data_IF_896778221597
#
_entry.id   IF_896778221597
#
_cell.length_a   1.000
_cell.length_b   1.000
_cell.length_c   1.000
_cell.angle_alpha   90.00
_cell.angle_beta   90.00
_cell.angle_gamma   90.00
#
_symmetry.space_group_name_H-M   'P 1'
#
loop_
_entity.id
_entity.type
_entity.pdbx_description
1 polymer ?
#
# COMPACT_ATOMS: atom_id res chain seq x y z
N UNK A 1 -0.31 -6.82 30.98
CA UNK A 1 -0.67 -8.05 30.57
C UNK A 1 -1.81 -7.58 29.59
N UNK A 2 -3.07 -7.46 30.39
CA UNK A 2 -4.32 -6.89 29.73
C UNK A 2 -4.55 -6.56 28.44
N UNK A 3 -3.78 -5.29 28.41
CA UNK A 3 -4.03 -4.47 26.71
C UNK A 3 -2.78 -5.45 25.87
N UNK A 4 -2.36 -6.31 26.10
CA UNK A 4 -1.40 -7.31 25.18
C UNK A 4 -2.40 -8.51 24.62
N UNK A 5 -2.91 -8.50 25.84
CA UNK A 5 -4.00 -9.23 25.48
C UNK A 5 -5.39 -9.36 24.45
N UNK A 6 -5.65 -7.82 24.74
CA UNK A 6 -6.80 -7.51 24.04
C UNK A 6 -6.15 -6.89 22.41
N UNK A 7 -4.97 -6.42 22.46
CA UNK A 7 -3.88 -6.42 21.06
C UNK A 7 -3.42 -7.67 20.32
N UNK A 8 -3.46 -8.85 20.81
CA UNK A 8 -3.37 -10.15 20.26
C UNK A 8 -4.52 -10.89 19.84
N UNK A 9 -5.25 -10.30 20.81
CA UNK A 9 -7.20 -11.09 20.71
C UNK A 9 -7.83 -9.95 18.71
N UNK A 10 -7.68 -8.58 19.29
CA UNK A 10 -7.56 -8.11 18.09
C UNK A 10 -7.51 -8.23 16.50
N UNK A 11 -5.71 -8.41 16.89
CA UNK A 11 -4.99 -9.13 15.92
C UNK A 11 -5.34 -9.94 15.31
N UNK A 12 -5.62 -11.18 15.94
CA UNK A 12 -5.93 -12.73 15.63
C UNK A 12 -7.51 -12.70 14.95
N UNK A 13 -8.40 -11.79 15.17
CA UNK A 13 -9.71 -11.39 15.03
C UNK A 13 -9.83 -10.76 13.56
N UNK A 14 -8.86 -10.00 13.78
CA UNK A 14 -8.96 -9.27 12.41
C UNK A 14 -8.17 -9.88 11.06
N UNK A 15 -7.47 -11.16 11.43
CA UNK A 15 -6.84 -11.94 10.61
C UNK A 15 -7.96 -13.09 10.18
N UNK A 16 -8.43 -13.34 11.22
CA UNK A 16 -9.57 -14.66 10.85
C UNK A 16 -10.83 -14.48 10.90
N UNK A 17 -11.16 -13.28 10.75
CA UNK A 17 -12.59 -12.50 10.30
C UNK A 17 -13.76 -13.68 10.58
N UNK A 18 -14.08 -14.05 11.71
CA UNK A 18 -15.12 -14.72 11.73
C UNK A 18 -16.41 -14.39 11.36
N UNK A 19 -17.36 -15.15 10.85
CA UNK A 19 -18.63 -14.67 9.87
C UNK A 19 -18.28 -13.77 9.10
N UNK A 20 -17.01 -13.20 8.37
CA UNK A 20 -16.83 -12.40 6.78
C UNK A 20 -17.32 -11.07 7.68
N UNK A 21 -17.20 -10.75 8.75
CA UNK A 21 -17.73 -9.26 9.35
C UNK A 21 -17.00 -8.47 8.64
N UNK A 22 -17.14 -7.16 8.96
CA UNK A 22 -16.20 -5.63 8.70
C UNK A 22 -15.25 -6.13 9.63
N UNK A 23 -13.76 -5.57 9.08
CA UNK A 23 -12.61 -5.53 9.69
C UNK A 23 -13.30 -4.73 10.99
N UNK A 24 -13.98 -3.41 11.15
CA UNK A 24 -13.74 -2.42 11.90
C UNK A 24 -14.62 -2.85 12.74
N UNK A 25 -15.71 -3.78 13.21
CA UNK A 25 -16.37 -4.34 13.75
C UNK A 25 -15.29 -4.64 14.97
N UNK A 26 -14.08 -5.58 14.14
CA UNK A 26 -13.22 -6.88 15.80
C UNK A 26 -12.26 -5.10 16.16
N UNK A 27 -11.67 -3.93 15.88
CA UNK A 27 -10.86 -3.07 16.31
C UNK A 27 -11.59 -2.23 17.06
N UNK A 28 -13.40 -1.87 16.31
CA UNK A 28 -13.84 -1.46 17.53
C UNK A 28 -14.44 -2.16 18.98
N UNK A 29 -13.99 -3.12 18.60
CA UNK A 29 -14.30 -4.20 19.66
C UNK A 29 -13.22 -3.84 20.83
N UNK A 30 -12.18 -3.79 20.24
CA UNK A 30 -10.82 -4.07 20.95
C UNK A 30 -10.59 -2.64 21.42
N UNK A 31 -11.04 -1.72 20.81
CA UNK A 31 -11.23 -0.23 21.44
C UNK A 31 -12.13 -0.07 22.50
N UNK A 32 -13.45 -0.35 22.19
CA UNK A 32 -14.09 -0.69 23.40
C UNK A 32 -13.61 -1.48 24.84
N UNK A 33 -12.85 -2.74 24.57
CA UNK A 33 -12.16 -3.31 26.06
C UNK A 33 -11.27 -2.28 26.15
N UNK A 34 -10.48 -1.74 25.49
CA UNK A 34 -9.02 -0.76 25.85
C UNK A 34 -9.80 0.13 26.96
N UNK A 35 -10.81 1.18 26.68
CA UNK A 35 -11.71 1.81 26.81
C UNK A 35 -12.28 1.45 28.71
N UNK A 36 -13.44 0.04 28.64
CA UNK A 36 -13.55 -0.41 29.52
C UNK A 36 -13.22 -1.04 30.90
N UNK A 37 -11.86 -1.39 30.37
CA UNK A 37 -11.09 -1.60 31.20
C UNK A 37 -9.79 -0.36 31.87
N UNK A 38 -9.72 0.80 31.33
CA UNK A 38 -9.58 1.88 31.69
C UNK A 38 -8.02 1.85 31.24
N UNK A 39 -7.62 1.19 30.26
CA UNK A 39 -6.46 1.60 29.96
C UNK A 39 -5.97 2.73 29.18
N UNK A 40 -7.55 3.52 28.62
CA UNK A 40 -7.22 4.87 27.86
C UNK A 40 -8.34 5.32 28.40
N UNK A 41 -8.10 7.07 28.71
CA UNK A 41 -9.26 7.55 28.59
C UNK A 41 -10.01 8.41 27.50
N UNK A 42 -10.71 9.29 27.60
CA UNK A 42 -11.08 10.02 26.77
C UNK A 42 -10.65 10.87 26.20
N UNK A 43 -9.42 11.51 27.00
CA UNK A 43 -8.33 12.67 26.47
C UNK A 43 -7.59 11.68 25.04
N UNK A 44 -7.01 10.26 25.80
CA UNK A 44 -6.40 9.24 24.97
C UNK A 44 -7.38 9.40 23.31
N UNK A 45 -8.72 8.60 23.75
CA UNK A 45 -9.76 8.96 22.28
C UNK A 45 -9.70 10.06 21.56
N UNK A 46 -9.54 11.46 22.37
CA UNK A 46 -9.50 12.57 21.25
C UNK A 46 -8.11 12.45 20.81
N UNK A 47 -7.15 12.45 20.90
CA UNK A 47 -6.07 12.31 20.50
C UNK A 47 -5.66 11.66 19.86
N UNK A 48 -6.09 9.82 19.75
CA UNK A 48 -5.94 9.21 18.84
C UNK A 48 -6.95 9.49 17.33
N UNK A 49 -8.15 10.37 18.18
CA UNK A 49 -8.81 10.06 17.06
C UNK A 49 -8.29 11.67 16.27
N UNK A 50 -7.50 12.44 16.94
CA UNK A 50 -6.75 13.66 15.75
C UNK A 50 -6.14 13.24 15.15
N UNK A 51 -5.00 11.85 15.14
CA UNK A 51 -4.46 11.18 14.24
C UNK A 51 -4.89 10.65 13.38
N UNK A 52 -5.86 9.78 13.26
CA UNK A 52 -6.53 8.85 12.08
C UNK A 52 -7.82 9.56 11.48
N UNK A 53 -8.31 10.93 11.70
CA UNK A 53 -9.59 10.96 10.97
C UNK A 53 -9.24 11.31 9.68
N UNK A 54 -8.47 12.39 9.62
CA UNK A 54 -7.88 13.17 8.35
C UNK A 54 -7.18 11.82 7.11
N UNK A 55 -6.43 10.75 7.69
CA UNK A 55 -5.55 10.18 6.75
C UNK A 55 -7.09 9.11 6.71
N UNK A 56 -7.66 8.99 7.30
CA UNK A 56 -8.80 7.51 7.24
C UNK A 56 -9.99 7.88 5.90
N UNK A 57 -10.12 9.42 6.38
CA UNK A 57 -10.90 10.22 4.91
C UNK A 57 -10.40 10.42 3.90
N UNK A 58 -9.15 10.82 4.16
CA UNK A 58 -7.98 10.53 2.59
C UNK A 58 -8.05 9.66 2.05
N UNK A 59 -8.03 8.26 2.60
CA UNK A 59 -8.46 7.20 1.84
C UNK A 59 -9.47 6.78 1.35
N UNK A 60 -10.45 7.41 2.15
CA UNK A 60 -11.85 7.23 1.18
C UNK A 60 -11.90 7.95 0.14
N UNK A 61 -11.61 9.21 0.04
CA UNK A 61 -11.50 10.25 -1.72
C UNK A 61 -10.44 9.02 -2.74
N UNK A 62 -9.22 8.81 -2.28
CA UNK A 62 -8.31 7.72 -2.78
C UNK A 62 -9.48 6.99 -3.24
N UNK A 63 -10.01 5.72 -2.82
CA UNK A 63 -10.94 5.05 -3.48
C UNK A 63 -11.92 5.41 -4.31
N UNK A 64 -12.87 6.19 -3.76
CA UNK A 64 -13.98 6.51 -4.79
C UNK A 64 -12.75 7.11 -6.00
N UNK A 65 -11.90 7.92 -5.99
CA UNK A 65 -11.24 8.44 -6.93
C UNK A 65 -10.78 7.05 -8.11
N UNK A 66 -10.37 5.93 -7.21
CA UNK A 66 -10.00 4.73 -8.22
C UNK A 66 -11.04 4.34 -9.15
N UNK A 67 -11.63 3.86 -7.93
CA UNK A 67 -13.58 3.15 -8.28
C UNK A 67 -14.07 4.08 -10.10
N UNK A 68 -13.99 5.46 -9.68
CA UNK A 68 -14.09 6.15 -10.36
C UNK A 68 -13.05 6.55 -11.96
N UNK A 69 -12.16 5.94 -12.13
CA UNK A 69 -11.32 6.43 -13.29
C UNK A 69 -11.42 4.38 -13.32
N UNK A 70 -11.63 3.40 -12.78
CA UNK A 70 -11.84 2.65 -13.16
C UNK A 70 -13.39 2.50 -14.36
N UNK A 71 -14.03 2.65 -13.51
CA UNK A 71 -15.78 3.15 -14.17
C UNK A 71 -15.50 3.55 -15.42
N UNK A 72 -14.60 4.88 -15.34
CA UNK A 72 -14.18 4.88 -16.70
C UNK A 72 -13.96 4.28 -17.77
N UNK A 73 -12.93 3.09 -17.20
CA UNK A 73 -12.11 2.31 -18.26
C UNK A 73 -10.75 2.98 -18.26
N UNK A 74 -9.95 3.91 -17.65
CA UNK A 74 -8.88 4.14 -17.75
C UNK A 74 -7.78 3.08 -17.30
N UNK A 75 -7.93 2.42 -16.32
CA UNK A 75 -6.87 1.13 -16.14
C UNK A 75 -6.70 0.04 -17.45
N UNK A 76 -7.93 -0.33 -18.15
CA UNK A 76 -8.31 -1.14 -19.22
C UNK A 76 -7.46 -0.32 -20.17
N UNK A 77 -7.36 0.63 -20.20
CA UNK A 77 -7.02 1.66 -21.63
C UNK A 77 -5.22 1.31 -21.14
N UNK A 78 -4.92 1.80 -20.00
CA UNK A 78 -3.62 1.49 -19.66
C UNK A 78 -3.45 0.39 -20.15
N UNK A 79 -3.94 -0.50 -19.93
CA UNK A 79 -3.63 -2.36 -19.61
C UNK A 79 -3.61 -2.45 -21.45
N UNK A 80 -4.22 -2.31 -22.47
CA UNK A 80 -4.02 -2.36 -24.07
C UNK A 80 -2.78 -1.51 -24.29
N UNK A 81 -2.60 -0.92 -23.58
CA UNK A 81 -1.41 -0.01 -24.30
C UNK A 81 -0.21 -0.40 -23.53
N UNK A 82 0.09 -0.95 -23.01
CA UNK A 82 1.14 -2.28 -22.12
C UNK A 82 1.30 -3.27 -23.03
N UNK A 83 0.02 -4.06 -23.80
CA UNK A 83 0.03 -5.00 -24.41
C UNK A 83 0.40 -4.40 -25.79
N UNK A 84 0.20 -3.56 -26.61
CA UNK A 84 0.57 -2.75 -27.37
C UNK A 84 1.68 -2.89 -27.48
N UNK A 85 2.29 -2.35 -26.81
CA UNK A 85 3.84 -2.10 -26.51
C UNK A 85 4.95 -3.29 -26.57
N UNK A 86 4.19 -3.70 -25.86
CA UNK A 86 4.79 -5.64 -25.53
C UNK A 86 5.18 -6.45 -26.82
N UNK A 87 3.88 -5.93 -27.41
CA UNK A 87 4.06 -6.72 -29.28
C UNK A 87 5.00 -7.15 -29.70
N UNK A 88 5.29 -8.02 -30.47
CA UNK A 88 6.43 -8.54 -31.85
C UNK A 88 5.99 -8.31 -32.77
N UNK A 89 6.49 -6.99 -33.48
CA UNK A 89 6.03 -6.35 -34.56
C UNK A 89 5.59 -7.38 -36.00
N UNK A 90 6.26 -8.25 -36.27
CA UNK A 90 5.92 -9.55 -37.06
C UNK A 90 5.14 -10.44 -37.29
N UNK A 91 3.89 -10.58 -36.73
CA UNK A 91 3.23 -11.90 -37.22
C UNK A 91 1.30 -11.44 -36.93
N UNK A 92 0.96 -12.26 -37.68
CA UNK A 92 -0.33 -12.37 -37.33
C UNK A 92 -1.30 -12.84 -36.42
N UNK A 93 -0.63 -13.26 -35.16
CA UNK A 93 -0.78 -13.49 -33.89
C UNK A 93 -0.18 -12.62 -33.15
N UNK A 94 -0.70 -12.45 -31.85
CA UNK A 94 -0.68 -11.37 -30.57
C UNK A 94 1.19 -12.21 -29.60
N UNK A 95 2.02 -12.41 -30.06
CA UNK A 95 3.02 -12.71 -29.70
C UNK A 95 3.88 -11.29 -28.87
N UNK A 96 3.34 -11.41 -27.08
CA UNK A 96 3.69 -10.71 -26.03
C UNK A 96 5.03 -11.27 -25.71
N UNK A 97 6.14 -10.62 -25.71
CA UNK A 97 7.32 -10.39 -24.94
C UNK A 97 7.58 -10.53 -23.47
N UNK A 98 7.57 -11.61 -23.06
CA UNK A 98 7.39 -11.48 -21.35
C UNK A 98 8.50 -10.47 -20.64
N UNK A 99 9.15 -10.21 -21.06
CA UNK A 99 10.32 -9.23 -20.21
C UNK A 99 9.68 -7.76 -20.78
N UNK A 100 9.35 -7.70 -21.61
CA UNK A 100 8.71 -6.43 -22.00
C UNK A 100 7.11 -5.89 -21.57
N UNK A 101 6.58 -7.15 -21.09
CA UNK A 101 5.22 -7.35 -20.11
C UNK A 101 5.21 -6.63 -18.74
N UNK A 102 6.72 -7.83 -18.56
CA UNK A 102 6.67 -7.62 -16.72
C UNK A 102 7.47 -5.66 -16.88
N UNK A 103 8.18 -5.55 -17.63
CA UNK A 103 8.87 -4.64 -17.18
C UNK A 103 7.57 -3.30 -17.29
N UNK A 104 6.95 -3.16 -18.18
CA UNK A 104 5.75 -2.36 -18.43
C UNK A 104 4.76 -2.31 -17.06
N UNK A 105 4.67 -3.70 -16.93
CA UNK A 105 3.55 -3.68 -15.15
C UNK A 105 4.05 -3.11 -14.11
N UNK A 106 5.34 -3.57 -13.92
CA UNK A 106 6.28 -3.33 -12.61
C UNK A 106 6.77 -1.76 -12.90
N UNK A 107 6.18 -0.78 -13.81
CA UNK A 107 6.23 0.44 -14.37
C UNK A 107 5.23 1.05 -13.91
N UNK A 108 4.58 0.80 -14.22
CA UNK A 108 3.00 1.03 -14.27
C UNK A 108 2.70 1.21 -12.81
N UNK A 109 3.07 -0.30 -12.09
CA UNK A 109 2.61 -0.53 -10.64
C UNK A 109 3.26 0.39 -9.61
N UNK A 110 4.61 0.68 -10.01
CA UNK A 110 5.21 1.92 -9.49
C UNK A 110 4.77 3.21 -9.13
N UNK A 111 4.43 3.63 -10.64
CA UNK A 111 3.55 4.68 -10.40
C UNK A 111 1.86 4.96 -9.78
N UNK A 112 1.01 3.79 -9.85
CA UNK A 112 -0.04 3.12 -9.93
C UNK A 112 -0.36 3.38 -8.47
N UNK A 113 0.69 2.27 -7.80
CA UNK A 113 1.19 2.99 -6.23
C UNK A 113 1.57 4.06 -5.11
N UNK A 114 1.81 4.73 -6.41
CA UNK A 114 2.20 6.16 -5.52
C UNK A 114 1.34 7.32 -5.62
N UNK A 115 0.43 6.69 -6.87
CA UNK A 115 -0.89 7.73 -6.42
C UNK A 115 -2.05 7.26 -5.61
N UNK A 116 -2.25 5.80 -5.63
CA UNK A 116 -3.90 5.62 -5.38
C UNK A 116 -3.85 5.05 -3.90
N UNK A 117 -2.57 5.26 -3.21
CA UNK A 117 -2.19 4.00 -2.11
C UNK A 117 -2.12 1.99 -2.25
N UNK A 118 -1.09 1.59 -2.01
CA UNK A 118 -0.96 0.07 -1.92
C UNK A 118 -2.43 -0.55 -2.36
N UNK A 119 -3.28 -0.05 -1.05
CA UNK A 119 -4.65 -0.95 -1.11
C UNK A 119 -5.35 -0.40 -2.86
N UNK A 120 -5.43 0.54 -2.99
CA UNK A 120 -6.05 0.82 -4.21
C UNK A 120 -5.50 0.29 -5.57
N UNK A 121 -3.67 0.23 -5.76
CA UNK A 121 -3.36 -0.21 -6.68
C UNK A 121 -3.47 -1.59 -6.77
N UNK A 122 -3.43 -2.42 -5.82
CA UNK A 122 -3.43 -3.95 -5.61
C UNK A 122 -4.60 -4.56 -5.95
N UNK A 123 -5.73 -4.04 -5.65
CA UNK A 123 -7.20 -4.13 -6.01
C UNK A 123 -8.12 -3.78 -7.65
N UNK A 124 -6.79 -2.42 -8.22
CA UNK A 124 -7.23 -2.56 -9.58
C UNK A 124 -6.20 -3.45 -10.96
N UNK A 125 -4.75 -3.71 -10.19
CA UNK A 125 -4.22 -4.56 -11.08
C UNK A 125 -4.16 -6.03 -11.30
N UNK A 126 -4.94 -6.44 -9.65
CA UNK A 126 -5.53 -8.01 -9.97
C UNK A 126 -6.06 -8.48 -10.43
N UNK A 127 -7.64 -7.53 -11.27
CA UNK A 127 -8.35 -7.99 -11.97
C UNK A 127 -8.01 -7.89 -13.16
N UNK A 128 -7.72 -6.82 -13.35
CA UNK A 128 -6.68 -6.47 -14.82
C UNK A 128 -5.49 -7.83 -15.51
N UNK A 129 -4.56 -8.26 -14.51
CA UNK A 129 -3.77 -9.27 -14.59
C UNK A 129 -4.41 -10.80 -15.02
N UNK A 130 -5.63 -10.76 -14.07
CA UNK A 130 -6.52 -11.81 -14.07
C UNK A 130 -7.27 -11.89 -15.66
N UNK A 131 -7.40 -11.06 -15.93
CA UNK A 131 -8.62 -10.92 -16.78
C UNK A 131 -7.48 -11.07 -18.35
N UNK A 132 -5.80 -10.56 -17.96
CA UNK A 132 -5.45 -10.77 -19.44
C UNK A 132 -4.87 -11.80 -19.59
N UNK A 133 -4.40 -12.43 -18.39
CA UNK A 133 -4.36 -14.17 -18.10
C UNK A 133 -5.31 -15.10 -18.59
N UNK A 134 -6.90 -14.87 -18.65
CA UNK A 134 -7.91 -15.55 -19.34
C UNK A 134 -7.51 -15.78 -20.62
N UNK A 135 -7.13 -14.95 -20.92
CA UNK A 135 -6.99 -14.92 -22.52
C UNK A 135 -5.47 -15.40 -23.11
N UNK A 136 -4.42 -15.66 -22.28
CA UNK A 136 -3.53 -16.83 -22.65
C UNK A 136 -3.76 -17.82 -23.15
N UNK A 137 -3.37 -18.19 -24.01
CA UNK A 137 -3.67 -19.60 -24.76
C UNK A 137 -3.09 -20.29 -23.88
N UNK A 138 -3.43 -21.88 -24.13
CA UNK A 138 -3.23 -22.80 -23.28
C UNK A 138 -1.24 -23.41 -22.67
N UNK A 139 -0.89 -22.95 -22.22
CA UNK A 139 0.56 -23.06 -21.77
C UNK A 139 1.39 -23.97 -20.59
N UNK A 140 2.34 -24.98 -20.94
CA UNK A 140 2.90 -25.61 -19.29
C UNK A 140 2.57 -24.51 -18.42
N UNK A 141 2.58 -25.22 -17.52
CA UNK A 141 2.66 -24.35 -16.17
C UNK A 141 1.98 -23.02 -16.29
N UNK A 142 0.76 -22.85 -16.89
CA UNK A 142 0.35 -21.33 -16.60
C UNK A 142 0.13 -20.88 -14.83
N UNK A 143 -0.41 -21.64 -14.28
CA UNK A 143 -0.57 -20.77 -12.64
C UNK A 143 1.16 -20.56 -12.14
N UNK A 144 1.81 -20.96 -12.67
CA UNK A 144 3.41 -20.39 -12.27
C UNK A 144 3.48 -19.49 -12.91
N UNK A 145 3.03 -18.94 -14.10
CA UNK A 145 3.26 -18.40 -14.90
C UNK A 145 2.40 -16.68 -14.28
N UNK A 146 0.94 -16.71 -14.32
CA UNK A 146 0.17 -15.87 -13.69
C UNK A 146 0.88 -15.90 -11.99
N UNK A 147 0.78 -16.62 -11.46
CA UNK A 147 1.48 -16.28 -9.55
C UNK A 147 2.52 -15.56 -10.07
N UNK A 148 3.44 -15.70 -10.62
CA UNK A 148 4.81 -14.90 -10.68
C UNK A 148 4.41 -13.39 -11.13
N UNK A 149 3.57 -13.37 -12.20
CA UNK A 149 3.25 -11.59 -12.36
C UNK A 149 2.44 -10.49 -11.27
N UNK A 150 1.49 -11.77 -10.34
CA UNK A 150 0.55 -11.31 -9.25
C UNK A 150 1.56 -11.20 -8.04
N UNK A 151 2.43 -11.93 -7.93
CA UNK A 151 3.02 -11.54 -6.52
C UNK A 151 4.27 -10.33 -6.80
N UNK A 152 5.00 -10.54 -7.89
CA UNK A 152 5.90 -9.64 -8.36
C UNK A 152 5.67 -8.10 -8.31
N UNK A 153 4.07 -7.80 -8.92
CA UNK A 153 3.33 -6.61 -8.71
C UNK A 153 2.19 -6.53 -7.46
N UNK A 154 1.98 -7.10 -6.62
CA UNK A 154 1.75 -7.19 -5.25
C UNK A 154 2.87 -6.67 -4.52
N UNK A 155 3.81 -7.39 -4.68
CA UNK A 155 4.93 -6.98 -3.51
C UNK A 155 5.75 -5.75 -3.54
N UNK A 156 5.41 -5.15 -5.48
CA UNK A 156 6.22 -3.77 -5.53
C UNK A 156 4.44 -2.87 -5.35
N UNK A 157 3.44 -3.04 -5.30
CA UNK A 157 2.86 -2.20 -4.78
C UNK A 157 3.03 -1.68 -3.76
N UNK A 158 3.40 -2.41 -2.23
CA UNK A 158 3.46 -2.00 -0.77
C UNK A 158 4.92 -1.39 -0.87
N UNK A 159 5.80 -2.29 -2.01
CA UNK A 159 7.23 -1.71 -1.66
C UNK A 159 6.80 -0.14 -2.17
N UNK A 160 6.53 0.21 -3.42
CA UNK A 160 6.74 1.77 -4.18
C UNK A 160 5.39 2.65 -3.19
N UNK A 161 4.70 2.16 -2.26
CA UNK A 161 4.01 2.77 -1.48
C UNK A 161 5.21 3.86 -0.87
N UNK A 162 6.04 3.92 -0.79
CA UNK A 162 6.52 4.97 0.13
C UNK A 162 6.94 6.48 -0.69
N UNK A 163 6.30 6.01 -1.94
CA UNK A 163 6.38 7.54 -3.23
C UNK A 163 6.43 9.01 -2.18
N UNK A 164 5.53 9.27 -1.69
CA UNK A 164 4.73 10.58 -1.59
C UNK A 164 3.92 10.22 -0.26
N UNK A 165 3.40 11.00 0.37
CA UNK A 165 2.62 10.99 1.69
C UNK A 165 1.47 10.38 1.31
N UNK A 166 0.41 10.56 0.16
CA UNK A 166 -0.49 9.75 0.06
C UNK A 166 -0.25 8.46 -0.80
N UNK A 167 0.64 7.84 -0.89
CA UNK A 167 0.50 6.79 -1.08
C UNK A 167 0.79 5.46 -0.18
N UNK A 168 0.32 5.71 0.90
CA UNK A 168 0.51 4.99 1.89
C UNK A 168 -0.50 5.34 3.24
N UNK A 169 -1.43 4.92 3.73
CA UNK A 169 -2.38 5.25 5.07
C UNK A 169 -1.22 5.40 6.10
N UNK A 170 -0.16 4.33 6.73
CA UNK A 170 1.27 4.50 7.09
C UNK A 170 1.85 6.07 6.92
N UNK A 171 2.39 6.82 5.67
CA UNK A 171 2.63 7.79 5.40
C UNK A 171 2.06 8.59 6.17
N UNK A 172 0.91 9.02 5.25
CA UNK A 172 -0.08 10.09 5.76
C UNK A 172 0.11 10.34 7.77
N UNK A 173 -0.17 9.19 8.73
CA UNK A 173 0.02 9.25 9.94
C UNK A 173 1.37 9.75 10.51
N UNK A 174 2.39 8.88 9.76
CA UNK A 174 3.58 9.57 10.36
C UNK A 174 3.78 10.78 9.80
N UNK A 175 3.37 11.67 8.28
CA UNK A 175 3.89 12.83 7.99
C UNK A 175 3.27 13.71 9.18
N UNK A 176 1.71 13.29 8.74
CA UNK A 176 0.99 14.14 10.41
C UNK A 176 1.54 14.73 11.81
N UNK A 177 2.09 12.94 12.28
CA UNK A 177 2.60 13.02 13.36
C UNK A 177 3.62 13.69 13.45
N UNK A 178 4.76 13.68 12.63
CA UNK A 178 6.07 14.46 12.51
C UNK A 178 6.18 15.57 12.16
N UNK A 179 4.49 16.15 11.63
CA UNK A 179 4.21 17.02 11.07
C UNK A 179 5.37 17.61 9.58
N UNK A 180 5.91 16.41 8.64
CA UNK A 180 6.84 16.53 7.89
C UNK A 180 5.91 17.07 6.72
N UNK A 181 6.60 17.90 5.75
CA UNK A 181 6.08 18.43 4.59
C UNK A 181 5.51 17.71 4.02
N UNK A 182 4.61 17.70 2.30
CA UNK A 182 4.58 16.98 1.49
C UNK A 182 6.17 16.75 0.49
N UNK A 183 6.37 18.11 -0.14
CA UNK A 183 7.68 18.49 -0.48
C UNK A 183 8.91 17.63 -0.28
N UNK A 184 8.78 18.01 1.40
CA UNK A 184 10.10 17.59 1.99
C UNK A 184 9.98 15.90 2.31
N UNK A 185 8.38 15.29 2.32
CA UNK A 185 8.61 14.03 2.46
C UNK A 185 9.08 13.62 1.06
N UNK A 186 8.24 13.73 -0.25
CA UNK A 186 8.56 13.84 -1.65
C UNK A 186 10.13 13.49 -2.14
N UNK A 187 10.72 14.39 -1.42
CA UNK A 187 12.60 14.76 -1.60
C UNK A 187 13.57 13.72 -0.99
N UNK A 188 12.72 13.18 0.20
CA UNK A 188 13.49 12.37 1.24
C UNK A 188 13.51 11.04 0.26
N UNK A 189 12.35 10.76 -0.12
CA UNK A 189 11.19 9.65 -0.47
C UNK A 189 11.68 9.60 -1.92
N UNK A 190 12.43 10.22 -2.85
CA UNK A 190 12.64 10.17 -4.36
C UNK A 190 13.74 8.86 -4.82
N UNK A 191 15.08 9.23 -4.08
CA UNK A 191 15.82 8.27 -4.38
C UNK A 191 15.70 6.87 -3.52
N UNK A 192 15.43 7.05 -1.96
CA UNK A 192 15.24 5.61 -2.10
C UNK A 192 13.99 4.56 -2.85
N UNK A 193 13.31 5.35 -3.10
CA UNK A 193 11.74 4.79 -3.77
C UNK A 193 11.97 4.40 -5.59
N UNK A 194 12.91 5.48 -5.57
CA UNK A 194 13.54 4.74 -6.84
C UNK A 194 14.58 3.39 -6.76
N UNK A 195 15.26 3.04 -6.28
CA UNK A 195 16.02 2.17 -5.95
C UNK A 195 14.82 0.53 -5.27
N UNK A 196 13.64 1.05 -4.78
CA UNK A 196 12.64 -0.28 -4.43
C UNK A 196 12.15 -0.32 -5.75
N UNK A 197 11.54 0.38 -7.09
CA UNK A 197 11.89 0.16 -8.15
C UNK A 197 12.63 -0.55 -8.82
N UNK A 198 14.38 -0.11 -8.55
CA UNK A 198 15.23 -0.58 -9.45
C UNK A 198 15.52 -2.17 -9.04
N UNK A 199 15.73 -2.30 -7.67
CA UNK A 199 16.33 -3.81 -7.08
C UNK A 199 14.84 -4.49 -7.20
N UNK A 200 13.55 -4.08 -6.99
CA UNK A 200 12.21 -4.60 -7.24
C UNK A 200 12.68 -5.39 -8.89
N UNK A 201 13.06 -4.69 -10.19
CA UNK A 201 13.26 -4.73 -11.47
C UNK A 201 14.14 -6.36 -11.89
N UNK A 202 15.51 -5.78 -10.94
CA UNK A 202 16.66 -6.02 -11.27
C UNK A 202 16.30 -7.93 -10.24
N UNK A 203 15.70 -7.92 -9.11
CA UNK A 203 15.31 -9.38 -8.24
C UNK A 203 14.82 -10.26 -9.46
N UNK A 204 13.52 -9.36 -9.63
CA UNK A 204 12.12 -10.35 -10.31
C UNK A 204 13.18 -10.79 -11.84
N UNK A 205 13.73 -10.11 -12.57
CA UNK A 205 14.47 -10.31 -13.83
C UNK A 205 15.00 -11.43 -13.51
N UNK A 206 15.84 -11.54 -12.57
CA UNK A 206 17.02 -12.70 -11.80
C UNK A 206 16.76 -13.93 -12.09
N UNK A 207 15.31 -13.72 -10.54
CA UNK A 207 14.82 -14.90 -10.11
C UNK A 207 13.66 -15.67 -11.02
N UNK A 208 12.68 -14.53 -11.68
CA UNK A 208 11.85 -15.28 -12.12
C UNK A 208 11.31 -14.79 -13.78
N UNK A 209 11.82 -13.87 -13.87
CA UNK A 209 11.91 -13.50 -15.68
C UNK A 209 12.80 -14.93 -16.30
N UNK A 210 13.94 -14.52 -15.97
CA UNK A 210 14.97 -15.70 -16.27
C UNK A 210 14.23 -17.65 -16.60
N UNK A 211 13.18 -17.61 -15.94
CA UNK A 211 12.49 -18.65 -15.59
C UNK A 211 11.37 -18.80 -16.36
N UNK A 212 10.25 -18.00 -17.13
CA UNK A 212 9.67 -17.45 -17.54
C UNK A 212 9.32 -17.60 -19.13
N UNK A 213 8.65 -18.63 -20.29
CA UNK A 213 8.70 -18.44 -21.42
C UNK A 213 8.98 -17.18 -22.12
N UNK A 214 10.13 -17.16 -23.15
CA UNK A 214 10.44 -15.80 -23.16
C UNK A 214 9.06 -15.20 -24.14
N UNK A 215 7.99 -15.75 -24.85
CA UNK A 215 6.61 -15.44 -25.09
C UNK A 215 5.50 -15.85 -24.88
N UNK A 216 4.13 -14.79 -24.90
CA UNK A 216 3.42 -15.34 -24.72
C UNK A 216 2.07 -14.99 -25.37
N UNK A 217 1.37 -15.70 -26.00
CA UNK A 217 0.53 -15.77 -26.88
C UNK A 217 -0.81 -15.39 -26.21
N UNK A 218 -1.22 -14.38 -26.13
CA UNK A 218 -2.80 -14.25 -26.43
C UNK A 218 -3.99 -13.91 -27.42
N UNK A 219 -5.15 -13.61 -27.14
CA UNK A 219 -6.09 -13.98 -27.94
C UNK A 219 -6.86 -12.37 -28.23
N UNK A 220 -6.44 -12.28 -29.31
CA UNK A 220 -7.44 -10.53 -29.15
C UNK A 220 -8.24 -10.67 -28.79
N UNK A 221 -8.27 -9.60 -27.52
CA UNK A 221 -9.54 -8.80 -26.47
C UNK A 221 -9.90 -7.55 -27.74
N UNK A 222 -11.15 -7.71 -28.09
CA UNK A 222 -11.59 -6.18 -28.40
C UNK A 222 -12.34 -5.61 -27.33
N UNK A 223 -12.48 -4.85 -26.17
CA UNK A 223 -12.78 -4.41 -25.13
C UNK A 223 -13.06 -2.64 -25.85
N UNK A 224 -14.03 -2.30 -25.47
CA UNK A 224 -14.23 -0.59 -25.72
C UNK A 224 -13.45 0.22 -24.47
N UNK A 225 -12.45 0.87 -25.44
CA UNK A 225 -11.55 1.66 -24.75
C UNK A 225 -12.47 3.15 -24.27
N UNK A 226 -11.80 3.72 -23.57
CA UNK A 226 -12.33 5.53 -23.16
C UNK A 226 -11.73 5.57 -24.52
N UNK A 227 -11.98 7.25 -25.11
CA UNK A 227 -11.40 8.21 -26.44
C UNK A 227 -10.37 8.63 -25.34
N UNK A 228 -9.20 8.72 -26.45
CA UNK A 228 -8.72 9.30 -25.84
C UNK A 228 -7.99 10.57 -25.31
N UNK A 229 -9.57 11.54 -25.64
CA UNK A 229 -9.53 12.77 -24.96
C UNK A 229 -10.08 12.79 -23.61
N UNK A 230 -10.70 11.70 -23.12
CA UNK A 230 -10.81 11.62 -21.98
C UNK A 230 -10.37 10.46 -21.32
N UNK A 231 -9.05 10.05 -21.77
CA UNK A 231 -7.93 9.53 -20.88
C UNK A 231 -7.02 10.43 -20.46
N UNK A 232 -6.69 11.49 -21.37
CA UNK A 232 -5.90 12.67 -21.55
C UNK A 232 -6.39 13.77 -20.26
N UNK A 233 -7.61 13.84 -20.16
CA UNK A 233 -8.85 14.25 -19.47
C UNK A 233 -8.62 13.72 -18.12
N UNK A 234 -8.23 12.58 -17.80
CA UNK A 234 -8.21 11.71 -16.63
C UNK A 234 -6.73 12.18 -16.00
N UNK A 235 -5.66 12.15 -16.96
CA UNK A 235 -4.37 12.17 -16.49
C UNK A 235 -4.07 14.28 -16.29
N UNK A 236 -4.31 14.88 -16.80
CA UNK A 236 -4.57 16.42 -16.28
C UNK A 236 -5.42 16.38 -15.41
N UNK A 237 -6.66 15.68 -15.03
CA UNK A 237 -7.29 16.04 -13.39
C UNK A 237 -6.32 14.95 -12.02
N UNK A 238 -5.54 13.80 -12.79
CA UNK A 238 -4.82 13.20 -11.54
C UNK A 238 -3.84 13.84 -11.28
N UNK A 239 -3.01 15.33 -12.46
CA UNK A 239 -1.81 15.84 -12.00
C UNK A 239 -2.43 16.67 -11.27
N UNK A 240 -3.43 17.83 -11.70
CA UNK A 240 -3.89 18.58 -10.96
C UNK A 240 -4.22 17.94 -9.09
N UNK A 241 -4.89 16.91 -9.29
CA UNK A 241 -5.00 16.09 -7.71
C UNK A 241 -4.01 16.17 -7.28
N UNK A 242 -2.87 15.75 -7.73
CA UNK A 242 -1.62 16.21 -6.89
C UNK A 242 -0.96 17.30 -6.55
N UNK A 243 -0.92 17.80 -7.55
CA UNK A 243 -0.67 19.74 -7.38
C UNK A 243 -1.56 19.91 -5.71
N UNK A 244 -2.99 19.84 -5.68
CA UNK A 244 -3.24 20.43 -4.97
C UNK A 244 -3.11 20.21 -3.37
N UNK A 245 -2.13 18.65 -3.56
CA UNK A 245 -1.62 18.41 -1.96
C UNK A 245 -0.40 19.67 -1.41
N UNK A 246 0.33 20.20 -2.61
CA UNK A 246 1.13 21.76 -2.43
C UNK A 246 0.81 22.55 -2.08
N UNK A 247 -0.66 22.82 -2.53
CA UNK A 247 -1.34 23.80 -2.22
C UNK A 247 -1.78 24.11 -0.74
N UNK A 248 -2.22 22.61 -0.57
CA UNK A 248 -2.98 22.50 0.82
C UNK A 248 -1.92 22.54 2.11
N UNK A 249 -0.85 22.35 1.54
CA UNK A 249 0.50 22.68 2.74
C UNK A 249 0.43 24.53 2.92
N UNK A 250 0.74 24.98 1.86
CA UNK A 250 0.71 26.41 1.76
C UNK A 250 -0.13 27.46 2.84
N UNK A 251 -1.95 26.87 2.17
CA UNK A 251 -2.70 27.37 2.60
C UNK A 251 -2.97 26.25 4.36
N UNK A 252 -2.45 25.47 4.91
CA UNK A 252 -2.92 24.81 5.85
C UNK A 252 -4.20 23.76 6.04
N UNK A 253 -4.58 23.22 4.53
CA UNK A 253 -5.42 22.42 4.11
C UNK A 253 -5.11 21.29 4.59
N UNK A 254 -6.08 20.29 5.05
CA UNK A 254 -6.01 19.14 5.36
C UNK A 254 -6.08 18.26 4.09
N UNK A 255 -5.23 17.27 3.92
CA UNK A 255 -5.13 16.08 2.60
C UNK A 255 -6.43 15.69 2.60
N UNK A 256 -7.00 15.21 3.33
CA UNK A 256 -8.90 14.87 3.12
C UNK A 256 -9.63 15.83 2.87
N UNK A 257 -9.52 16.91 2.48
CA UNK A 257 -10.12 17.76 1.91
C UNK A 257 -9.92 17.94 0.44
N UNK A 258 -8.38 18.01 -0.28
CA UNK A 258 -8.70 17.55 -1.48
C UNK A 258 -8.89 16.49 -2.21
N UNK A 259 -8.52 15.36 -1.49
CA UNK A 259 -8.93 13.57 -1.66
C UNK A 259 -10.57 13.79 -2.12
N UNK A 260 -11.16 14.25 -0.77
CA UNK A 260 -12.70 14.11 -1.44
C UNK A 260 -13.22 15.20 -2.10
N UNK A 261 -12.21 16.10 -2.30
CA UNK A 261 -13.20 17.61 -3.41
C UNK A 261 -12.73 16.62 -4.60
N UNK A 262 -11.64 15.98 -5.16
CA UNK A 262 -11.38 16.10 -6.42
C UNK A 262 -12.32 14.58 -6.68
N UNK A 263 -12.31 13.67 -5.95
CA UNK A 263 -13.28 12.03 -5.36
C UNK A 263 -14.46 12.48 -5.66
N UNK A 264 -15.06 14.00 -5.20
CA UNK A 264 -16.36 14.37 -5.90
C UNK A 264 -16.85 14.71 -7.38
N UNK A 265 -15.94 15.75 -7.42
CA UNK A 265 -15.81 16.17 -8.68
C UNK A 265 -15.56 14.65 -9.94
N UNK A 266 -14.54 13.98 -9.78
CA UNK A 266 -14.78 13.08 -10.97
C UNK A 266 -15.99 12.01 -10.44
N UNK A 267 -16.76 12.03 -9.10
CA UNK A 267 -17.79 11.03 -9.30
C UNK A 267 -19.02 11.97 -10.02
N UNK A 268 -18.74 12.95 -9.79
CA UNK A 268 -19.92 13.82 -10.67
C UNK A 268 -19.92 13.99 -12.64
N UNK A 269 -18.51 13.64 -13.05
CA UNK A 269 -18.29 13.55 -14.35
C UNK A 269 -18.77 12.15 -14.83
N UNK A 270 -18.51 11.01 -14.09
CA UNK A 270 -19.04 10.02 -14.14
C UNK A 270 -20.47 9.75 -14.04
N UNK A 271 -21.07 10.64 -12.94
CA UNK A 271 -22.40 9.84 -12.67
C UNK A 271 -23.11 11.12 -14.21
N UNK A 272 -22.41 12.10 -14.86
CA UNK A 272 -23.46 13.05 -16.12
C UNK A 272 -23.02 11.37 -16.99
N UNK A 273 -21.85 10.62 -17.12
CA UNK A 273 -21.82 9.97 -18.35
C UNK A 273 -22.35 8.69 -18.59
N UNK A 274 -22.63 8.10 -16.93
CA UNK A 274 -23.00 6.67 -16.50
C UNK A 274 -24.40 6.62 -15.93
N UNK A 275 -24.69 7.99 -15.16
CA UNK A 275 -25.84 8.02 -14.40
C UNK A 275 -25.77 7.45 -13.42
N UNK A 276 -27.28 7.11 -12.53
CA UNK A 276 -27.34 6.76 -11.60
C UNK A 276 -26.65 5.32 -10.98
N UNK A 277 -26.63 4.75 -12.29
CA UNK A 277 -25.22 3.53 -11.40
C UNK A 277 -23.97 3.84 -11.12
N UNK A 278 -23.35 5.13 -11.40
CA UNK A 278 -22.09 5.41 -10.99
C UNK A 278 -22.48 5.86 -8.98
N UNK A 279 -23.81 6.09 -8.97
CA UNK A 279 -24.22 6.30 -7.12
C UNK A 279 -23.51 4.83 -6.20
N UNK A 280 -23.60 3.66 -6.59
CA UNK A 280 -23.16 2.54 -6.82
C UNK A 280 -21.73 2.40 -5.79
N UNK A 281 -20.69 3.42 -6.61
CA UNK A 281 -19.34 4.00 -5.93
C UNK A 281 -19.05 4.70 -4.64
N UNK A 282 -20.24 5.27 -4.51
CA UNK A 282 -20.36 5.69 -2.96
C UNK A 282 -20.57 4.91 -2.05
N UNK A 283 -21.19 3.62 -2.02
CA UNK A 283 -21.59 3.18 -1.32
C UNK A 283 -20.62 1.98 -1.17
N UNK A 284 -19.92 1.37 -2.00
CA UNK A 284 -18.63 0.96 -2.24
C UNK A 284 -17.42 1.37 -1.36
N UNK A 285 -17.61 2.35 -1.03
CA UNK A 285 -16.36 3.42 -0.72
C UNK A 285 -16.48 2.40 0.45
N UNK A 286 -15.05 2.07 0.99
CA UNK A 286 -14.76 1.81 2.28
C UNK A 286 -14.83 3.12 3.63
N UNK A 287 -15.89 3.55 4.32
CA UNK A 287 -16.30 4.44 5.32
C UNK A 287 -15.55 3.60 6.50
N UNK A 288 -15.98 2.70 6.56
CA UNK A 288 -15.23 1.68 7.83
C UNK A 288 -13.83 1.89 8.42
N UNK A 289 -12.75 1.83 7.03
CA UNK A 289 -11.69 2.44 7.86
C UNK A 289 -11.41 3.75 8.41
N UNK A 290 -12.64 4.83 8.90
CA UNK A 290 -11.92 5.50 9.96
C UNK A 290 -12.43 4.78 11.61
N UNK A 291 -13.52 3.61 11.35
CA UNK A 291 -13.69 3.11 12.86
C UNK A 291 -12.56 1.82 12.84
N UNK A 292 -11.98 1.63 11.61
CA UNK A 292 -11.20 0.71 11.90
C UNK A 292 -9.72 1.69 12.08
N UNK A 293 -9.19 2.11 11.90
CA UNK A 293 -7.67 3.32 12.01
C UNK A 293 -8.22 3.50 13.63
N UNK A 294 -9.24 4.62 13.97
CA UNK A 294 -9.51 4.88 15.32
C UNK A 294 -9.49 3.19 16.47
N UNK A 295 -10.15 2.42 16.14
CA UNK A 295 -10.31 1.26 16.66
C UNK A 295 -8.98 0.40 17.43
N UNK A 296 -8.24 0.40 15.62
CA UNK A 296 -7.09 -0.19 16.26
C UNK A 296 -5.98 0.45 16.65
N UNK A 297 -5.61 1.80 16.75
CA UNK A 297 -4.88 2.64 17.01
C UNK A 297 -5.11 3.00 18.62
N UNK A 298 -6.49 2.90 19.28
CA UNK A 298 -6.67 2.79 20.31
C UNK A 298 -5.91 1.96 21.42
N UNK A 299 -6.31 0.59 20.77
CA UNK A 299 -5.79 -0.63 21.32
C UNK A 299 -4.09 -0.64 21.11
N UNK A 300 -3.14 -0.04 20.04
CA UNK A 300 -1.63 0.07 19.78
C UNK A 300 -1.70 0.89 21.29
N UNK A 301 -2.27 2.17 21.19
CA UNK A 301 -1.80 3.29 22.29
C UNK A 301 -1.92 2.77 23.77
N UNK A 302 -2.55 2.13 24.16
CA UNK A 302 -2.90 1.29 24.92
C UNK A 302 -2.09 0.49 25.58
N UNK A 303 -0.60 0.01 24.47
CA UNK A 303 0.30 -0.72 24.79
C UNK A 303 1.31 -0.18 24.68
N UNK A 304 1.51 1.09 24.23
CA UNK A 304 2.41 2.41 24.55
C UNK A 304 2.41 2.69 25.84
N UNK A 305 1.00 3.02 26.56
CA UNK A 305 1.30 3.69 28.01
C UNK A 305 1.69 2.38 28.98
N UNK A 306 1.59 1.30 28.77
CA UNK A 306 1.90 0.10 29.05
C UNK A 306 3.33 -0.20 29.03
N UNK A 307 4.19 0.21 28.41
CA UNK A 307 5.75 0.76 27.94
C UNK A 307 6.40 -0.14 27.06
N UNK A 308 5.26 -0.71 26.30
CA UNK A 308 5.93 -1.44 25.00
C UNK A 308 6.33 -0.37 24.24
N UNK A 309 6.67 0.76 24.30
CA UNK A 309 7.55 1.34 23.13
C UNK A 309 8.57 2.01 24.04
N UNK A 310 9.04 1.86 25.18
CA UNK A 310 10.36 1.60 26.05
C UNK A 310 11.26 0.65 25.65
N UNK A 311 11.05 -0.76 24.98
CA UNK A 311 11.60 -1.67 24.36
C UNK A 311 12.15 -1.63 23.03
N UNK A 312 11.51 -0.54 22.17
CA UNK A 312 11.68 0.17 20.85
C UNK A 312 12.64 1.32 21.16
N UNK A 313 12.79 2.10 21.98
CA UNK A 313 13.49 3.17 22.34
C UNK A 313 14.61 2.65 23.10
N UNK A 314 14.68 2.04 24.08
CA UNK A 314 15.71 1.00 24.34
C UNK A 314 16.36 0.53 23.01
N UNK A 315 15.77 -0.13 22.46
CA UNK A 315 16.72 -1.06 20.71
C UNK A 315 17.05 0.19 20.08
N UNK A 316 16.68 1.02 19.71
CA UNK A 316 17.20 2.26 18.67
C UNK A 316 18.50 3.08 19.45
N UNK A 317 18.18 3.46 21.06
CA UNK A 317 19.28 3.78 21.74
C UNK A 317 20.43 3.01 21.47
N UNK A 318 20.74 1.70 21.65
CA UNK A 318 21.61 0.94 21.28
C UNK A 318 22.21 1.13 20.33
N UNK A 319 21.25 0.48 19.05
CA UNK A 319 21.46 0.98 17.60
C UNK A 319 22.15 1.99 16.86
N UNK A 320 21.68 3.02 16.90
CA UNK A 320 22.25 4.76 16.89
C UNK A 320 23.58 5.58 17.56
N UNK A 321 24.50 4.08 17.89
CA UNK A 321 25.85 4.47 18.48
C UNK A 321 26.43 5.55 17.38
N UNK A 322 26.01 4.82 15.63
CA UNK A 322 26.44 5.63 14.11
C UNK A 322 25.22 5.72 13.35
N UNK A 323 26.05 6.09 12.22
CA UNK A 323 24.30 6.18 11.36
C UNK A 323 24.27 4.83 10.70
N UNK A 324 25.17 3.55 10.98
CA UNK A 324 24.31 2.24 10.72
C UNK A 324 23.29 2.15 11.02
N UNK A 325 23.06 2.75 12.44
CA UNK A 325 21.80 2.14 13.52
C UNK A 325 20.35 3.05 12.07
N UNK A 326 20.60 3.66 11.07
CA UNK A 326 19.55 3.78 10.51
C UNK A 326 18.42 2.43 9.88
N UNK A 327 19.97 1.35 9.30
CA UNK A 327 19.39 0.12 9.07
C UNK A 327 18.77 -0.56 9.91
N UNK A 328 19.06 -0.22 11.10
CA UNK A 328 19.03 -1.33 12.58
C UNK A 328 16.96 -0.51 12.47
N UNK A 329 17.06 0.49 12.98
CA UNK A 329 15.36 1.25 12.74
C UNK A 329 14.39 0.36 11.53
N UNK A 330 14.44 0.68 10.41
CA UNK A 330 14.59 0.15 9.11
C UNK A 330 14.30 -1.07 9.44
N UNK A 331 14.85 -2.08 10.05
CA UNK A 331 14.88 -4.21 10.11
C UNK A 331 14.02 -4.43 11.41
N UNK A 332 14.02 -3.40 12.24
CA UNK A 332 13.09 -3.31 13.37
C UNK A 332 11.53 -3.34 13.11
N UNK A 333 11.60 -2.37 12.52
CA UNK A 333 9.95 -1.69 11.99
C UNK A 333 9.54 -2.97 10.30
N UNK A 334 10.76 -3.54 9.85
CA UNK A 334 10.17 -4.40 8.35
C UNK A 334 9.78 -5.57 9.23
N UNK A 335 10.82 -6.62 10.10
CA UNK A 335 10.12 -7.59 11.13
C UNK A 335 8.60 -7.40 11.82
N UNK A 336 8.87 -6.08 12.71
CA UNK A 336 7.63 -6.03 13.55
C UNK A 336 6.50 -5.73 12.37
N UNK A 337 6.64 -5.27 11.57
CA UNK A 337 5.36 -5.41 10.59
C UNK A 337 4.95 -6.28 10.04
N UNK A 338 6.00 -7.43 9.23
CA UNK A 338 5.70 -8.71 8.97
C UNK A 338 5.12 -9.64 10.22
N UNK A 339 5.34 -9.09 11.20
CA UNK A 339 4.43 -10.12 12.36
C UNK A 339 2.89 -9.27 12.87
N UNK A 340 3.38 -8.22 13.20
CA UNK A 340 2.00 -7.52 13.77
C UNK A 340 0.96 -6.65 12.90
N UNK A 341 1.50 -6.44 11.55
CA UNK A 341 0.95 -5.41 10.47
C UNK A 341 1.60 -4.34 10.30
N UNK A 342 1.59 -3.33 9.27
CA UNK A 342 1.66 -2.52 8.59
C UNK A 342 1.48 -1.09 10.02
N UNK A 343 -0.12 -1.57 10.01
CA UNK A 343 -0.45 -0.42 10.85
C UNK A 343 -0.14 -0.37 12.01
N UNK A 344 -0.32 -1.25 13.32
CA UNK A 344 0.14 -1.65 14.30
C UNK A 344 1.67 -0.42 14.58
N UNK A 345 2.77 -1.17 13.51
CA UNK A 345 4.03 -0.92 13.88
C UNK A 345 3.85 0.51 13.52
N UNK A 346 3.64 1.16 12.36
CA UNK A 346 3.63 2.43 12.32
C UNK A 346 3.26 3.16 13.51
N UNK A 347 2.63 2.78 14.15
CA UNK A 347 1.91 3.83 15.29
C UNK A 347 2.93 3.76 16.57
N UNK A 348 3.37 2.29 16.73
CA UNK A 348 4.09 1.83 17.75
C UNK A 348 5.38 2.89 17.55
N UNK A 349 6.31 2.31 16.34
CA UNK A 349 6.89 2.99 16.17
C UNK A 349 7.39 4.71 15.87
N UNK A 350 6.27 5.34 15.55
CA UNK A 350 6.15 6.28 15.78
C UNK A 350 6.21 7.27 16.92
N UNK A 351 5.12 6.47 17.77
CA UNK A 351 5.14 6.97 19.68
C UNK A 351 7.02 6.31 19.69
N UNK A 352 7.24 5.25 19.78
CA UNK A 352 9.02 5.23 19.80
C UNK A 352 9.99 6.39 19.63
N UNK A 353 10.14 6.46 17.93
CA UNK A 353 10.81 7.05 17.60
C UNK A 353 10.46 9.11 18.42
N UNK A 354 9.49 9.63 18.66
CA UNK A 354 8.93 10.39 19.30
C UNK A 354 9.49 10.73 20.09
N UNK A 355 9.44 9.68 21.40
CA UNK A 355 9.75 8.86 22.81
C UNK A 355 11.79 9.11 23.06
N UNK A 356 11.98 8.29 21.82
CA UNK A 356 13.70 8.81 21.73
C UNK A 356 14.04 9.87 21.10
N UNK A 357 13.57 10.70 20.61
CA UNK A 357 14.19 12.18 20.14
C UNK A 357 14.04 13.40 21.59
N UNK A 358 13.26 12.70 22.73
CA UNK A 358 12.69 13.52 23.82
C UNK A 358 13.54 13.21 24.72
N UNK A 359 14.52 12.23 24.49
CA UNK A 359 15.53 11.08 25.39
C UNK A 359 17.01 11.46 24.81
N UNK A 360 17.07 11.67 23.63
CA UNK A 360 18.53 11.70 22.87
C UNK A 360 18.77 12.15 21.78
N UNK A 361 19.15 12.26 20.72
CA UNK A 361 19.32 13.02 19.53
C UNK A 361 18.33 12.72 18.32
N UNK A 362 17.95 13.60 17.75
CA UNK A 362 16.89 14.11 16.71
C UNK A 362 17.71 13.13 15.34
N UNK A 363 17.18 12.63 14.48
CA UNK A 363 17.52 12.60 13.55
C UNK A 363 16.41 11.91 12.70
N UNK A 364 15.79 12.67 11.56
CA UNK A 364 14.85 12.60 10.71
C UNK A 364 14.87 11.79 9.83
N UNK A 365 15.81 10.78 9.63
CA UNK A 365 16.30 9.88 8.68
C UNK A 365 15.96 8.45 9.10
N UNK A 366 15.80 8.10 10.59
CA UNK A 366 14.82 7.47 11.03
C UNK A 366 13.30 7.51 11.11
N UNK A 367 13.01 8.44 10.62
CA UNK A 367 11.57 8.50 10.60
C UNK A 367 11.56 8.10 9.26
N UNK A 368 11.92 7.97 8.31
CA UNK A 368 12.15 7.76 6.58
C UNK A 368 12.48 5.79 6.67
N UNK A 369 13.60 5.86 7.61
CA UNK A 369 13.80 4.32 7.81
C UNK A 369 13.11 3.53 8.40
N UNK A 370 12.08 3.86 9.44
CA UNK A 370 10.94 3.30 10.07
C UNK A 370 9.77 3.31 8.86
N UNK A 371 9.44 4.11 8.32
CA UNK A 371 8.54 3.80 7.10
C UNK A 371 8.83 2.64 5.91
N UNK A 372 9.85 2.70 5.68
CA UNK A 372 10.70 2.04 4.52
C UNK A 372 10.44 0.69 5.07
N UNK A 373 10.46 0.55 6.41
CA UNK A 373 10.60 -0.91 6.83
C UNK A 373 9.04 -1.24 7.50
N UNK A 374 8.39 -0.39 7.49
CA UNK A 374 6.56 -0.71 8.08
C UNK A 374 5.94 -1.08 6.25
N UNK A 375 6.79 -0.25 5.13
CA UNK A 375 5.73 -0.08 4.10
C UNK A 375 6.44 -1.79 2.84
N UNK A 376 7.87 -1.90 3.31
CA UNK A 376 8.43 -2.77 2.45
C UNK A 376 8.66 -4.48 3.60
N UNK A 377 8.80 -4.50 4.48
CA UNK A 377 8.50 -5.26 5.56
C UNK A 377 7.46 -6.40 5.51
N UNK A 378 6.02 -5.86 5.83
CA UNK A 378 4.84 -6.39 5.72
C UNK A 378 4.60 -7.61 4.32
N UNK A 379 5.76 -7.51 3.33
CA UNK A 379 5.71 -8.50 2.30
C UNK A 379 6.26 -9.92 2.90
N UNK A 380 7.45 -10.23 3.76
CA UNK A 380 7.59 -11.46 4.12
C UNK A 380 6.84 -12.01 4.76
N UNK A 381 5.79 -11.82 5.10
CA UNK A 381 4.97 -12.73 5.75
C UNK A 381 3.59 -12.26 5.00
N UNK A 382 1.95 -13.36 4.47
CA UNK A 382 1.22 -12.74 4.48
C UNK A 382 0.28 -12.03 5.58
N UNK A 383 0.40 -12.02 6.90
CA UNK A 383 0.14 -11.38 7.71
C UNK A 383 1.15 -10.12 8.15
N UNK A 384 1.26 -9.56 7.29
CA UNK A 384 1.98 -8.69 7.65
C UNK A 384 1.52 -7.11 7.27
N UNK A 385 0.10 -7.26 5.63
CA UNK A 385 -0.82 -6.31 5.73
C UNK A 385 -1.73 -7.04 5.48
N UNK A 386 -2.95 -6.74 5.86
CA UNK A 386 -4.29 -6.95 5.91
C UNK A 386 -4.85 -7.17 4.23
N UNK A 387 -4.43 -5.87 3.17
CA UNK A 387 -4.58 -6.23 2.10
C UNK A 387 -3.75 -7.16 1.13
N UNK A 388 -3.00 -7.73 1.77
CA UNK A 388 -2.33 -9.00 1.36
C UNK A 388 -3.25 -10.65 1.56
N UNK A 389 -4.03 -10.40 2.85
CA UNK A 389 -4.71 -11.37 3.42
C UNK A 389 -5.72 -11.67 2.22
N UNK A 390 -6.76 -10.06 2.32
CA UNK A 390 -7.87 -10.13 1.44
C UNK A 390 -7.74 -10.22 -0.19
N UNK A 391 -6.54 -10.44 -0.70
CA UNK A 391 -5.47 -10.22 -1.75
C UNK A 391 -5.71 -11.80 -2.31
N UNK A 392 -4.84 -12.36 -1.36
CA UNK A 392 -4.74 -13.47 -1.05
C UNK A 392 -6.46 -14.87 -1.11
N UNK A 393 -6.78 -14.12 -0.23
CA UNK A 393 -8.29 -14.95 -0.18
C UNK A 393 -9.62 -14.49 -1.58
N UNK A 394 -9.41 -13.35 -2.62
CA UNK A 394 -9.80 -13.48 -3.77
C UNK A 394 -9.12 -13.99 -4.89
N UNK A 395 -7.61 -14.15 -4.72
CA UNK A 395 -7.12 -15.00 -5.70
C UNK A 395 -7.33 -16.53 -5.27
N UNK A 396 -7.64 -16.78 -4.28
CA UNK A 396 -8.31 -18.31 -3.78
C UNK A 396 -9.75 -19.12 -4.43
N UNK A 397 -10.43 -17.67 -4.42
CA UNK A 397 -12.04 -17.75 -4.75
C UNK A 397 -11.65 -17.52 -6.36
N UNK A 398 -10.92 -17.34 -7.39
CA UNK A 398 -10.52 -17.23 -8.30
C UNK A 398 -9.67 -18.73 -9.03
N UNK A 399 -9.96 -19.51 -7.62
CA UNK A 399 -9.05 -21.21 -8.39
C UNK A 399 -7.41 -20.68 -8.07
N UNK A 400 -6.81 -19.43 -7.94
CA UNK A 400 -5.17 -19.33 -8.07
C UNK A 400 -4.77 -19.45 -6.29
N UNK A 401 -4.40 -20.42 -6.46
CA UNK A 401 -3.96 -20.69 -4.67
C UNK A 401 -2.43 -20.66 -4.08
N UNK A 402 -1.77 -19.54 -3.51
CA UNK A 402 -0.82 -19.08 -3.42
C UNK A 402 -0.22 -20.00 -1.89
N UNK A 403 0.36 -21.34 -1.73
CA UNK A 403 0.66 -21.47 -0.18
C UNK A 403 1.27 -20.35 0.78
N UNK A 404 1.31 -20.37 1.90
CA UNK A 404 1.56 -19.50 2.76
C UNK A 404 3.04 -19.49 2.63
N UNK A 405 3.66 -20.71 2.45
CA UNK A 405 5.56 -20.81 2.47
C UNK A 405 5.86 -20.32 0.97
N UNK A 406 5.28 -20.47 -0.29
CA UNK A 406 5.10 -19.95 -1.30
C UNK A 406 5.49 -18.57 -1.28
N UNK A 407 4.53 -17.77 -0.38
CA UNK A 407 4.35 -16.48 -0.64
C UNK A 407 5.57 -16.07 0.46
N UNK A 408 6.13 -16.79 1.21
CA UNK A 408 7.05 -16.62 2.11
C UNK A 408 8.61 -16.84 1.18
N UNK A 409 8.90 -17.55 0.55
CA UNK A 409 9.82 -17.96 -0.13
C UNK A 409 9.74 -16.44 -1.02
N UNK A 410 8.53 -16.59 -1.83
CA UNK A 410 8.84 -15.06 -2.61
C UNK A 410 9.15 -13.62 -1.93
N UNK A 411 8.69 -13.48 -0.75
CA UNK A 411 8.43 -12.76 -0.33
C UNK A 411 10.54 -12.40 0.54
N UNK A 412 10.79 -13.34 0.91
CA UNK A 412 12.24 -13.04 1.32
C UNK A 412 13.13 -12.78 0.32
N UNK A 413 13.06 -13.53 -1.06
CA UNK A 413 13.92 -13.42 -1.89
C UNK A 413 13.88 -11.97 -2.86
N UNK A 414 12.47 -10.94 -2.84
CA UNK A 414 12.53 -10.10 -2.92
C UNK A 414 12.54 -9.12 -1.98
N UNK A 415 11.48 -9.13 -1.14
CA UNK A 415 11.80 -7.87 0.02
C UNK A 415 13.13 -7.87 0.88
N UNK A 416 13.84 -8.31 0.74
CA UNK A 416 15.16 -8.00 1.28
C UNK A 416 16.42 -7.76 0.88
N UNK A 417 16.35 -7.98 -0.61
CA UNK A 417 17.57 -6.90 -1.43
C UNK A 417 16.79 -5.67 -1.46
N UNK A 418 15.04 -5.20 -2.00
CA UNK A 418 14.79 -4.49 -2.04
C UNK A 418 14.54 -3.05 -1.03
N UNK A 419 14.82 -3.79 -0.06
CA UNK A 419 14.73 -3.19 1.51
C UNK A 419 16.08 -2.86 2.11
N UNK A 420 17.34 -3.28 1.31
CA UNK A 420 18.44 -2.82 2.05
C UNK A 420 18.85 -2.08 0.73
N UNK A 421 18.53 -1.83 -0.64
CA UNK A 421 18.95 -1.24 -1.61
C UNK A 421 18.50 0.28 -1.26
N UNK A 422 16.92 0.06 -1.03
CA UNK A 422 16.22 1.11 -0.79
C UNK A 422 16.95 2.14 0.91
N UNK A 423 17.34 1.24 1.42
CA UNK A 423 17.56 1.53 2.97
C UNK A 423 19.66 2.37 2.72
N UNK A 424 20.12 2.03 1.84
CA UNK A 424 21.56 2.17 1.68
C UNK A 424 21.50 3.37 0.57
N UNK A 425 20.32 3.57 0.03
CA UNK A 425 19.92 5.12 -0.89
C UNK A 425 19.28 6.26 -0.10
N UNK A 426 18.96 6.07 1.24
CA UNK A 426 18.47 6.79 2.14
C UNK A 426 19.79 7.31 2.44
N UNK A 427 20.69 7.07 2.93
CA UNK A 427 21.70 7.08 3.96
C UNK A 427 22.98 7.92 3.29
N UNK A 428 23.14 7.50 2.03
CA UNK A 428 23.78 8.27 0.70
C UNK A 428 23.16 9.34 0.54
#
# INVERSE_FOLDING_TARGET
>A
MLAFFIFLSTLVLLFWRPWNLPIWVFSSLGAFFVFIFQLVDFKDACFVFSLVWDSSLTLVGLIILSFSLEALGFFDFIASKILYFSREKNQEKIYISTKKMMLFLLIFVFFLSAFFANDGAILIITPIIIALFSTLKDCKNHAFILSSFLLSLSFLCDASSNALVISNLTNIITANYFKIEFLEFAKNMFLPNFFVLLSTIVTVFVLYVRVLPKRLEFKLIKKEQISLKLFFLCIVFLFLFVISFFIGEIFNIKISFFALLWAGIFWLIILKIQGKKSIKILFEAPYGVLLFSFGLYMVVFALHKIGVSEILVKSYAFLMQDKSGIFGVALISAFGSSVFNNLPMVLIGDLALKEYFENFSFDSLMIYAHLLGVNIGPKLTPIGSLATLLWLGVLARKGINISFWQYCKFGFLITLPVLVFSLFALIV
#
